data_IF_244517855458
#
_entry.id   IF_244517855458
#
_cell.length_a   1.000
_cell.length_b   1.000
_cell.length_c   1.000
_cell.angle_alpha   90.00
_cell.angle_beta   90.00
_cell.angle_gamma   90.00
#
_symmetry.space_group_name_H-M   'P 1'
#
loop_
_entity.id
_entity.type
_entity.pdbx_description
1 polymer ?
#
# COMPACT_ATOMS: atom_id res chain seq x y z
N UNK A 1 13.54 15.91 13.71
CA UNK A 1 14.48 16.48 12.67
C UNK A 1 13.98 17.70 12.18
N UNK A 2 12.79 17.80 11.34
CA UNK A 2 12.23 19.01 10.87
C UNK A 2 12.09 20.17 12.36
N UNK A 3 11.91 19.71 13.02
CA UNK A 3 11.22 20.72 14.49
C UNK A 3 12.53 21.41 14.87
N UNK A 4 13.67 20.78 14.63
CA UNK A 4 15.01 21.05 14.88
C UNK A 4 15.58 22.30 13.83
N UNK A 5 15.38 21.83 12.68
CA UNK A 5 16.00 22.80 11.42
C UNK A 5 15.02 24.21 11.34
N UNK A 6 13.23 24.01 11.96
CA UNK A 6 13.11 25.01 11.74
C UNK A 6 13.14 26.10 13.29
N UNK A 7 14.18 25.34 14.28
CA UNK A 7 14.76 26.62 15.55
C UNK A 7 15.91 27.48 15.06
N UNK A 8 16.96 26.60 14.37
CA UNK A 8 18.28 26.98 13.83
C UNK A 8 18.50 27.67 12.72
N UNK A 9 18.02 27.96 11.79
CA UNK A 9 17.68 28.55 10.39
C UNK A 9 16.96 29.67 10.49
N UNK A 10 17.70 30.84 9.94
CA UNK A 10 16.53 32.40 9.65
C UNK A 10 17.21 32.47 8.04
N UNK A 11 16.39 32.07 6.80
CA UNK A 11 16.76 32.80 5.65
C UNK A 11 16.09 31.92 4.52
N UNK A 12 16.22 31.44 2.79
CA UNK A 12 16.01 30.77 2.23
C UNK A 12 15.44 29.81 2.85
N UNK A 13 15.90 28.98 3.65
CA UNK A 13 15.49 27.65 3.73
C UNK A 13 14.10 27.33 4.39
N UNK A 14 13.56 28.74 4.95
CA UNK A 14 12.27 28.32 5.70
C UNK A 14 11.53 27.75 4.70
N UNK A 15 11.02 28.08 3.21
CA UNK A 15 10.33 27.50 2.69
C UNK A 15 10.36 25.91 2.59
N UNK A 16 12.03 25.51 2.10
CA UNK A 16 12.18 24.39 2.29
C UNK A 16 11.76 23.58 3.54
N UNK A 17 11.85 24.00 4.91
CA UNK A 17 11.31 23.48 5.77
C UNK A 17 9.78 23.41 6.07
N UNK A 18 9.42 24.24 5.24
CA UNK A 18 7.45 24.20 5.10
C UNK A 18 7.61 23.23 4.18
N UNK A 19 7.96 22.96 3.01
CA UNK A 19 7.83 21.72 2.36
C UNK A 19 8.14 20.78 2.81
N UNK A 20 9.29 20.28 3.52
CA UNK A 20 9.63 19.08 4.55
C UNK A 20 8.15 19.11 5.25
N UNK A 21 7.55 20.04 5.71
CA UNK A 21 6.81 19.86 7.15
C UNK A 21 5.43 19.42 6.17
N UNK A 22 4.65 19.77 5.27
CA UNK A 22 4.33 19.58 4.65
C UNK A 22 4.07 17.77 3.94
N UNK A 23 5.27 17.86 3.61
CA UNK A 23 5.34 15.82 3.12
C UNK A 23 5.53 15.12 4.61
N UNK A 24 5.93 15.72 5.92
CA UNK A 24 5.90 15.00 7.09
C UNK A 24 4.36 14.61 7.61
N UNK A 25 3.99 15.91 7.51
CA UNK A 25 2.30 15.81 7.63
C UNK A 25 1.31 14.68 6.77
N UNK A 26 1.97 14.57 5.72
CA UNK A 26 1.43 13.48 4.30
C UNK A 26 1.31 12.05 4.89
N UNK A 27 2.99 11.65 5.47
CA UNK A 27 3.32 10.88 5.76
C UNK A 27 2.55 10.23 6.95
N UNK A 28 2.06 11.15 7.90
CA UNK A 28 1.23 10.95 9.05
C UNK A 28 0.01 10.57 8.83
N UNK A 29 -0.81 11.35 8.06
CA UNK A 29 -1.87 10.93 7.33
C UNK A 29 -2.23 8.95 6.82
N UNK A 30 -0.63 9.14 6.39
CA UNK A 30 -0.87 8.01 5.21
C UNK A 30 -0.71 6.70 6.55
N UNK A 31 0.18 7.31 7.72
CA UNK A 31 0.11 5.92 8.62
C UNK A 31 -1.28 6.02 9.45
N UNK A 32 -1.72 7.41 9.70
CA UNK A 32 -3.08 7.42 10.12
C UNK A 32 -4.20 6.38 9.75
N UNK A 33 -3.82 6.15 8.61
CA UNK A 33 -4.73 5.45 7.40
C UNK A 33 -4.72 3.79 8.12
N UNK A 34 -3.66 3.40 8.63
CA UNK A 34 -3.37 2.27 9.35
C UNK A 34 -4.93 2.06 10.82
N UNK A 35 -5.03 3.05 11.50
CA UNK A 35 -5.84 3.18 12.26
C UNK A 35 -7.27 2.46 12.13
N UNK A 36 -7.41 2.58 10.65
CA UNK A 36 -8.79 2.08 10.04
C UNK A 36 -8.51 0.12 9.87
N UNK A 37 -7.93 -0.15 10.18
CA UNK A 37 -7.69 -1.73 10.26
C UNK A 37 -8.25 -2.68 11.49
N UNK A 38 -8.81 -1.58 12.49
CA UNK A 38 -9.34 -1.92 13.40
C UNK A 38 -10.82 -2.16 13.29
N UNK A 39 -11.38 -1.67 12.19
CA UNK A 39 -13.24 -1.66 11.75
C UNK A 39 -12.84 -2.80 10.78
N UNK A 40 -13.87 -3.53 11.38
CA UNK A 40 -14.19 -5.11 9.99
C UNK A 40 -14.34 -4.53 9.61
N UNK A 41 -15.49 -3.36 9.02
CA UNK A 41 -15.62 -3.51 7.67
C UNK A 41 -15.14 -2.59 6.77
N UNK A 42 -13.75 -1.99 7.50
CA UNK A 42 -12.74 -1.47 6.26
C UNK A 42 -11.44 -1.80 6.33
N UNK A 43 -11.43 -2.59 7.49
CA UNK A 43 -10.13 -3.02 7.66
C UNK A 43 -9.59 -4.36 6.66
N UNK A 44 -10.81 -5.58 6.59
CA UNK A 44 -10.40 -6.34 5.37
C UNK A 44 -10.02 -5.67 4.12
N UNK A 45 -10.79 -4.50 3.92
CA UNK A 45 -10.55 -3.47 2.33
C UNK A 45 -9.30 -3.19 2.53
N UNK A 46 -8.77 -2.25 3.59
CA UNK A 46 -7.35 -1.73 3.58
C UNK A 46 -6.49 -2.98 3.10
N UNK A 47 -6.43 -3.75 4.02
CA UNK A 47 -5.40 -4.86 4.19
C UNK A 47 -5.40 -5.25 1.66
N UNK A 48 -6.64 -5.50 1.43
CA UNK A 48 -6.56 -6.14 0.19
C UNK A 48 -5.88 -4.83 -0.84
N UNK A 49 -6.44 -3.77 -0.44
CA UNK A 49 -5.78 -2.64 -0.93
C UNK A 49 -4.40 -2.31 -1.06
N UNK A 50 -3.48 -2.58 0.05
CA UNK A 50 -2.01 -2.99 0.36
C UNK A 50 -1.39 -3.89 -0.30
N UNK A 51 -2.48 -5.03 -0.53
CA UNK A 51 -1.67 -6.06 -1.36
C UNK A 51 -1.78 -5.28 -2.82
N UNK A 52 -3.16 -4.71 -3.32
CA UNK A 52 -3.08 -4.53 -4.57
C UNK A 52 -2.18 -3.22 -5.22
N UNK A 53 -1.73 -2.51 -4.54
CA UNK A 53 -0.20 -1.35 -4.80
C UNK A 53 0.75 -2.28 -5.05
N UNK A 54 0.91 -3.39 -4.37
CA UNK A 54 2.10 -3.85 -4.86
C UNK A 54 2.18 -4.92 -6.05
N UNK A 55 1.00 -5.32 -6.50
CA UNK A 55 1.10 -5.67 -8.13
C UNK A 55 0.53 -4.38 -8.70
N UNK A 56 0.21 -3.36 -8.62
CA UNK A 56 0.21 -2.11 -9.48
C UNK A 56 1.82 -1.54 -9.36
N UNK A 57 2.68 -1.70 -8.66
CA UNK A 57 3.80 -1.87 -8.47
C UNK A 57 4.68 -2.27 -9.64
N UNK A 58 4.56 -3.46 -9.57
CA UNK A 58 5.28 -4.49 -10.86
C UNK A 58 4.67 -4.36 -11.75
N UNK A 59 3.32 -4.20 -12.61
CA UNK A 59 2.69 -3.43 -13.43
C UNK A 59 3.44 -1.96 -13.81
N UNK A 60 3.61 -1.14 -13.05
CA UNK A 60 4.10 0.03 -13.60
C UNK A 60 5.68 0.07 -14.15
N UNK A 61 6.42 -1.02 -13.25
CA UNK A 61 7.53 -1.32 -14.07
C UNK A 61 7.52 -1.68 -15.31
N UNK A 62 6.60 -2.39 -15.65
CA UNK A 62 6.79 -2.75 -17.19
C UNK A 62 6.33 -1.80 -18.00
N UNK A 63 5.19 -1.31 -17.88
CA UNK A 63 4.37 -0.22 -18.18
C UNK A 63 5.54 1.26 -18.57
N UNK A 64 6.09 1.55 -17.59
CA UNK A 64 7.53 2.48 -18.05
C UNK A 64 8.41 1.95 -19.10
N UNK A 65 9.38 0.84 -19.21
CA UNK A 65 9.80 0.40 -20.19
C UNK A 65 8.99 0.98 -21.70
N UNK A 66 7.64 0.93 -22.22
CA UNK A 66 7.19 1.45 -23.17
C UNK A 66 6.41 3.15 -23.11
N UNK A 67 6.48 3.43 -21.99
CA UNK A 67 6.41 4.64 -21.74
C UNK A 67 7.87 5.74 -22.34
N UNK A 68 8.89 5.21 -21.51
CA UNK A 68 10.20 5.87 -21.91
C UNK A 68 10.45 5.87 -23.65
N UNK A 69 10.24 4.76 -23.98
CA UNK A 69 10.35 4.08 -25.60
C UNK A 69 9.47 5.19 -26.21
N UNK A 70 8.51 5.48 -26.47
CA UNK A 70 7.57 6.53 -26.15
C UNK A 70 7.65 8.29 -25.99
N UNK A 71 8.56 8.39 -24.95
CA UNK A 71 9.39 9.52 -25.19
C UNK A 71 10.13 9.73 -25.28
N UNK A 72 11.32 9.28 -25.35
CA UNK A 72 12.14 9.43 -26.55
C UNK A 72 12.10 9.38 -27.70
N UNK A 73 11.05 8.67 -28.29
CA UNK A 73 10.75 8.92 -29.66
C UNK A 73 9.81 10.09 -30.00
N UNK A 74 9.20 10.77 -29.18
CA UNK A 74 8.22 11.96 -28.91
C UNK A 74 9.58 13.04 -29.14
N UNK A 75 10.43 13.20 -28.28
CA UNK A 75 11.05 14.07 -27.91
C UNK A 75 12.09 14.22 -28.90
N UNK A 76 12.69 13.04 -29.56
CA UNK A 76 13.64 12.85 -30.83
C UNK A 76 12.93 13.71 -32.16
N UNK A 77 11.97 13.37 -32.24
CA UNK A 77 10.94 13.96 -33.59
C UNK A 77 10.63 15.43 -33.31
N UNK A 78 10.31 15.73 -32.11
CA UNK A 78 9.61 16.83 -32.06
C UNK A 78 10.64 17.89 -32.18
N UNK A 79 11.68 17.56 -31.06
CA UNK A 79 12.53 18.52 -30.70
C UNK A 79 14.07 18.43 -31.65
N UNK A 80 14.52 18.26 -32.39
CA UNK A 80 15.58 18.13 -32.87
C UNK A 80 17.09 18.88 -32.63
N UNK A 81 18.07 18.80 -32.33
CA UNK A 81 18.98 19.25 -31.90
C UNK A 81 18.93 20.28 -30.91
N UNK A 82 17.87 19.94 -29.61
CA UNK A 82 17.68 20.59 -28.80
C UNK A 82 19.15 20.52 -27.66
N UNK A 83 19.72 21.43 -27.64
CA UNK A 83 20.74 21.95 -26.20
C UNK A 83 20.11 21.11 -24.94
N UNK A 84 21.56 20.19 -24.57
CA UNK A 84 21.37 19.69 -23.21
C UNK A 84 21.31 20.43 -22.28
N UNK A 85 20.21 20.59 -21.55
CA UNK A 85 19.83 21.23 -20.44
C UNK A 85 19.03 20.70 -19.53
N UNK A 86 18.90 21.24 -18.41
CA UNK A 86 18.47 20.17 -17.37
C UNK A 86 16.70 20.15 -17.43
N UNK A 87 16.43 20.94 -18.00
CA UNK A 87 14.56 21.40 -18.38
C UNK A 87 14.36 20.20 -19.05
N UNK A 88 15.47 19.80 -20.37
CA UNK A 88 14.99 19.11 -20.90
C UNK A 88 14.80 17.68 -21.04
N UNK A 89 15.13 17.23 -19.57
CA UNK A 89 15.17 16.01 -18.47
C UNK A 89 13.83 16.05 -17.93
N UNK A 90 13.39 17.34 -18.01
CA UNK A 90 12.24 17.12 -17.20
C UNK A 90 10.56 17.17 -18.57
N UNK A 91 10.81 17.99 -19.38
CA UNK A 91 9.71 17.87 -20.40
C UNK A 91 9.85 16.98 -21.46
N UNK A 92 10.85 15.76 -21.41
CA UNK A 92 10.80 14.51 -21.98
C UNK A 92 9.51 13.62 -21.63
N UNK A 93 9.65 13.88 -20.54
CA UNK A 93 8.68 12.49 -19.51
C UNK A 93 7.41 13.48 -19.26
N UNK A 94 7.71 14.77 -19.20
CA UNK A 94 6.38 15.53 -18.58
C UNK A 94 5.14 15.28 -19.59
N UNK A 95 5.72 15.55 -21.19
CA UNK A 95 4.35 15.74 -21.88
C UNK A 95 4.08 14.36 -22.24
N UNK A 96 4.84 13.37 -22.66
CA UNK A 96 4.21 11.94 -23.24
C UNK A 96 3.12 11.41 -21.42
N UNK A 97 3.41 11.75 -20.31
CA UNK A 97 2.55 11.70 -19.30
C UNK A 97 1.60 12.04 -18.95
N UNK A 98 1.42 13.42 -19.65
CA UNK A 98 0.05 13.81 -19.62
C UNK A 98 -0.65 13.48 -20.55
N UNK A 99 -0.05 13.11 -21.59
CA UNK A 99 -1.25 12.45 -22.56
C UNK A 99 -1.72 11.47 -22.71
N UNK A 100 -1.35 10.46 -21.52
CA UNK A 100 -1.85 9.34 -21.12
C UNK A 100 -3.08 9.76 -20.23
N UNK A 101 -3.39 10.96 -19.91
CA UNK A 101 -4.43 11.32 -18.81
C UNK A 101 -5.49 12.19 -19.93
N UNK A 102 -5.54 12.72 -21.24
CA UNK A 102 -5.94 13.18 -22.07
C UNK A 102 -5.35 14.69 -22.43
N UNK A 103 -4.38 14.87 -21.93
CA UNK A 103 -3.58 16.10 -21.79
C UNK A 103 -3.00 16.18 -23.31
N UNK A 104 -3.58 16.44 -24.63
CA UNK A 104 -2.76 16.00 -26.13
C UNK A 104 -1.70 17.04 -26.30
N UNK A 105 -1.91 18.58 -26.08
CA UNK A 105 -1.00 19.03 -26.02
C UNK A 105 -0.76 19.67 -27.62
N UNK A 106 -2.53 19.67 -28.09
CA UNK A 106 -2.34 19.82 -29.47
C UNK A 106 -1.97 21.47 -30.40
N UNK A 107 -1.41 22.29 -29.16
CA UNK A 107 -0.90 23.13 -29.74
C UNK A 107 0.79 22.84 -29.83
N UNK A 108 1.33 21.83 -30.29
CA UNK A 108 2.26 21.83 -30.20
C UNK A 108 2.58 21.10 -31.67
N UNK A 109 1.33 20.67 -32.15
CA UNK A 109 1.61 19.59 -33.68
C UNK A 109 0.54 21.06 -34.51
N UNK A 110 0.23 22.39 -34.17
CA UNK A 110 -0.39 23.34 -34.76
C UNK A 110 0.82 24.48 -35.26
N UNK A 111 1.19 24.60 -36.43
CA UNK A 111 2.16 25.71 -36.40
C UNK A 111 2.11 27.22 -36.37
N UNK A 112 0.63 27.44 -36.62
CA UNK A 112 0.45 28.72 -36.36
C UNK A 112 -0.44 29.60 -34.91
N UNK A 113 0.35 28.96 -33.53
CA UNK A 113 -0.07 29.33 -32.25
C UNK A 113 0.75 30.79 -32.41
N UNK A 114 -0.32 31.76 -32.30
CA UNK A 114 0.46 32.71 -32.11
C UNK A 114 1.31 33.69 -30.77
N UNK A 115 1.42 32.47 -29.92
CA UNK A 115 1.85 32.76 -28.50
C UNK A 115 2.93 32.28 -27.93
N UNK A 116 3.81 31.80 -28.58
CA UNK A 116 5.34 31.58 -28.60
C UNK A 116 6.44 32.24 -29.29
N UNK A 117 7.31 32.85 -27.95
CA UNK A 117 8.50 33.57 -28.61
C UNK A 117 9.35 32.03 -28.73
N UNK A 118 9.40 31.33 -30.07
CA UNK A 118 10.49 30.22 -30.19
C UNK A 118 11.31 30.34 -31.24
N UNK A 119 12.12 30.06 -30.93
CA UNK A 119 13.19 29.63 -32.01
C UNK A 119 12.98 29.00 -33.01
N UNK A 120 12.73 28.50 -34.37
CA UNK A 120 13.25 27.95 -35.67
C UNK A 120 14.53 27.60 -35.97
N UNK A 121 15.58 28.13 -35.79
CA UNK A 121 16.72 28.52 -36.22
C UNK A 121 17.94 27.10 -35.72
N UNK A 122 18.06 26.15 -36.45
CA UNK A 122 18.77 25.01 -35.88
C UNK A 122 20.15 24.81 -35.42
N UNK A 123 20.68 26.33 -35.87
CA UNK A 123 21.80 26.77 -35.18
C UNK A 123 22.38 28.12 -34.31
N UNK A 124 21.47 28.29 -33.89
CA UNK A 124 20.86 29.59 -32.81
C UNK A 124 21.29 28.98 -31.21
N UNK A 125 22.28 29.60 -30.89
CA UNK A 125 22.53 29.18 -29.08
C UNK A 125 22.05 29.93 -28.10
N UNK A 126 20.95 30.85 -28.72
CA UNK A 126 20.21 31.08 -27.17
C UNK A 126 18.88 30.50 -27.70
N UNK A 127 18.67 29.46 -27.65
CA UNK A 127 17.55 28.07 -27.72
C UNK A 127 16.78 28.17 -26.41
N UNK A 128 16.60 29.27 -26.26
CA UNK A 128 15.58 29.59 -24.81
C UNK A 128 14.48 28.62 -25.07
N UNK A 129 13.11 28.50 -26.34
CA UNK A 129 12.48 27.84 -26.36
C UNK A 129 12.28 27.75 -27.83
N UNK A 130 13.36 25.77 -28.37
CA UNK A 130 12.90 25.62 -29.53
C UNK A 130 11.26 24.95 -30.06
N UNK A 131 10.81 25.46 -31.13
CA UNK A 131 9.45 25.30 -31.52
C UNK A 131 9.58 23.69 -31.79
N UNK A 132 8.22 23.43 -31.97
CA UNK A 132 7.86 22.05 -32.40
C UNK A 132 8.13 21.57 -33.72
N UNK A 133 8.64 21.04 -34.42
CA UNK A 133 8.90 20.31 -36.00
C UNK A 133 7.23 19.55 -35.99
N UNK A 134 7.12 20.26 -37.55
CA UNK A 134 5.83 19.63 -38.25
C UNK A 134 6.10 18.25 -38.77
N UNK A 135 6.08 17.56 -37.56
CA UNK A 135 5.98 15.79 -38.23
C UNK A 135 4.42 15.44 -37.95
N UNK A 136 3.80 15.13 -39.55
CA UNK A 136 2.29 14.45 -39.58
C UNK A 136 2.37 13.08 -38.34
N UNK A 137 3.89 11.88 -39.07
CA UNK A 137 3.92 10.70 -38.28
C UNK A 137 4.29 10.62 -36.85
N UNK A 138 4.11 11.70 -36.11
CA UNK A 138 4.42 11.93 -34.38
C UNK A 138 3.25 12.09 -34.12
N UNK A 139 2.06 12.79 -34.85
CA UNK A 139 1.29 13.37 -34.58
C UNK A 139 0.50 11.54 -34.52
N UNK A 140 0.46 11.23 -35.61
CA UNK A 140 -0.20 9.47 -35.74
C UNK A 140 0.53 8.80 -34.66
N UNK A 141 1.38 8.71 -35.09
CA UNK A 141 2.40 7.71 -33.29
C UNK A 141 1.49 8.09 -32.40
N UNK A 142 1.59 9.70 -31.70
CA UNK A 142 1.21 9.85 -30.58
C UNK A 142 -0.30 9.43 -30.67
N UNK A 143 -1.38 9.26 -31.48
CA UNK A 143 -2.57 8.90 -31.28
C UNK A 143 -2.74 7.77 -31.26
N UNK A 144 -2.14 6.48 -32.16
CA UNK A 144 -1.91 5.60 -31.82
C UNK A 144 -1.55 4.77 -29.91
N UNK A 145 -0.56 5.69 -29.84
CA UNK A 145 -0.12 5.42 -28.44
C UNK A 145 -0.87 5.66 -27.46
N UNK A 146 -1.28 6.84 -27.31
CA UNK A 146 -2.47 7.07 -26.64
C UNK A 146 -3.74 5.98 -26.60
N UNK A 147 -4.37 5.60 -27.74
CA UNK A 147 -5.29 4.59 -27.84
C UNK A 147 -4.68 2.90 -26.92
N UNK A 148 -3.78 2.61 -27.44
CA UNK A 148 -3.08 1.63 -27.19
C UNK A 148 -3.09 1.66 -25.97
N UNK A 149 -2.37 3.03 -24.77
CA UNK A 149 -1.98 2.69 -23.78
C UNK A 149 -3.07 2.82 -23.08
N UNK A 150 -4.26 3.71 -23.16
CA UNK A 150 -5.69 3.55 -22.75
C UNK A 150 -6.36 2.01 -22.49
N UNK A 151 -6.06 1.55 -23.43
CA UNK A 151 -6.81 -0.27 -23.75
C UNK A 151 -6.02 -1.03 -23.41
N UNK A 152 -4.70 -0.83 -23.26
CA UNK A 152 -3.72 -1.57 -22.79
C UNK A 152 -3.49 -1.36 -21.11
N UNK A 153 -3.71 -0.46 -20.53
CA UNK A 153 -3.56 -0.04 -18.86
C UNK A 153 -4.63 -0.39 -18.24
N UNK A 154 -6.16 0.25 -18.85
CA UNK A 154 -6.82 0.04 -18.06
C UNK A 154 -7.65 -1.12 -18.58
N UNK A 155 -7.37 -1.89 -19.38
CA UNK A 155 -7.99 -3.69 -19.18
C UNK A 155 -6.82 -3.90 -18.43
N UNK A 156 -6.09 -4.34 -18.98
CA UNK A 156 -5.06 -5.41 -17.93
C UNK A 156 -5.08 -4.92 -16.52
N UNK A 157 -4.88 -3.36 -16.13
CA UNK A 157 -4.92 -3.06 -15.01
C UNK A 157 -6.04 -3.25 -14.16
N UNK A 158 -7.39 -3.67 -14.86
CA UNK A 158 -8.77 -4.09 -14.63
C UNK A 158 -8.47 -5.47 -14.16
N UNK A 159 -7.82 -6.12 -14.94
CA UNK A 159 -8.13 -7.34 -15.23
C UNK A 159 -6.99 -7.98 -13.88
N UNK A 160 -5.93 -7.58 -13.34
CA UNK A 160 -5.07 -7.93 -12.60
C UNK A 160 -5.90 -7.51 -11.15
N UNK A 161 -6.18 -6.11 -11.22
CA UNK A 161 -7.30 -5.78 -9.39
C UNK A 161 -7.91 -6.65 -9.72
N UNK A 162 -9.21 -7.18 -10.65
CA UNK A 162 -10.10 -8.12 -10.00
C UNK A 162 -9.39 -9.72 -9.71
N UNK A 163 -8.73 -10.28 -10.19
CA UNK A 163 -7.99 -11.06 -10.20
C UNK A 163 -7.33 -11.75 -8.78
N UNK A 164 -6.87 -10.22 -8.19
CA UNK A 164 -5.87 -9.85 -6.99
C UNK A 164 -7.10 -9.71 -6.05
N UNK A 165 -8.22 -9.51 -6.07
CA UNK A 165 -9.60 -8.90 -5.17
C UNK A 165 -9.92 -10.33 -4.81
N UNK A 166 -10.54 -11.30 -5.65
CA UNK A 166 -10.88 -12.52 -6.17
C UNK A 166 -10.06 -13.59 -4.83
N UNK A 167 -8.88 -13.35 -5.29
CA UNK A 167 -7.68 -14.01 -4.69
C UNK A 167 -7.90 -13.94 -3.15
N UNK A 168 -7.62 -12.30 -2.79
CA UNK A 168 -7.37 -12.04 -1.61
C UNK A 168 -8.91 -12.00 -1.11
N UNK A 169 -9.98 -11.91 -0.97
CA UNK A 169 -11.25 -11.58 -0.66
C UNK A 169 -11.67 -12.97 0.10
N UNK A 170 -11.44 -14.06 -0.55
CA UNK A 170 -11.50 -15.70 -0.12
C UNK A 170 -10.78 -15.59 1.16
N UNK A 171 -9.51 -14.82 1.72
CA UNK A 171 -8.93 -15.35 2.63
C UNK A 171 -8.97 -14.22 3.56
N UNK A 172 -9.63 -12.87 3.25
CA UNK A 172 -9.16 -11.72 3.52
C UNK A 172 -9.84 -11.38 5.34
N UNK A 173 -10.85 -12.29 5.69
CA UNK A 173 -11.41 -12.46 7.22
C UNK A 173 -10.05 -12.69 8.16
N UNK A 174 -9.57 -14.05 7.30
CA UNK A 174 -8.51 -14.87 8.04
C UNK A 174 -7.35 -13.35 8.29
N UNK A 175 -6.48 -12.78 7.36
CA UNK A 175 -6.26 -12.22 7.48
C UNK A 175 -6.38 -11.03 8.05
N UNK A 176 -7.16 -10.26 8.09
CA UNK A 176 -7.84 -9.41 8.99
C UNK A 176 -7.46 -9.84 10.68
N UNK A 177 -8.21 -10.86 10.85
CA UNK A 177 -8.12 -11.46 12.22
C UNK A 177 -6.74 -11.69 12.83
N UNK A 178 -5.92 -12.05 12.30
CA UNK A 178 -4.39 -11.59 12.25
C UNK A 178 -3.75 -10.49 12.64
N UNK A 179 -4.26 -9.75 12.00
CA UNK A 179 -3.94 -8.32 11.89
C UNK A 179 -4.27 -7.31 13.28
N UNK A 180 -5.75 -8.11 13.53
CA UNK A 180 -6.34 -7.32 14.54
C UNK A 180 -5.96 -8.03 16.06
N UNK A 181 -5.84 -9.78 15.59
CA UNK A 181 -4.97 -9.96 17.40
C UNK A 181 -3.24 -9.29 17.52
N UNK A 182 -2.33 -9.24 16.49
CA UNK A 182 -1.34 -8.43 17.11
C UNK A 182 -1.68 -6.86 17.26
N UNK A 183 -2.48 -5.79 16.59
CA UNK A 183 -2.63 -5.13 17.29
C UNK A 183 -3.54 -4.98 18.79
N UNK A 184 -4.58 -5.60 19.10
CA UNK A 184 -4.87 -6.01 20.27
C UNK A 184 -3.54 -6.73 21.41
N UNK A 185 -2.97 -7.25 21.05
CA UNK A 185 -1.51 -8.09 21.64
C UNK A 185 -0.74 -7.11 21.97
N UNK A 186 -0.69 -6.05 20.82
CA UNK A 186 0.37 -4.67 21.36
C UNK A 186 -0.53 -3.40 22.44
N UNK A 187 -1.77 -3.06 22.42
CA UNK A 187 -2.95 -2.77 23.38
C UNK A 187 -2.78 -3.15 24.22
N UNK A 188 -3.13 -4.36 24.50
CA UNK A 188 -3.18 -5.31 25.94
C UNK A 188 -2.43 -4.57 26.93
N UNK A 189 -0.97 -4.39 26.98
CA UNK A 189 -0.14 -3.79 28.08
C UNK A 189 0.46 -2.54 28.10
N UNK A 190 -0.67 -1.70 26.80
CA UNK A 190 -0.65 -0.11 27.28
C UNK A 190 -1.63 0.43 27.98
N UNK A 191 -0.88 1.81 28.62
CA UNK A 191 -1.79 2.45 29.61
C UNK A 191 -3.33 2.81 28.90
N UNK A 192 -4.55 2.75 29.60
CA UNK A 192 -5.67 3.16 29.23
C UNK A 192 -6.05 4.19 28.56
N UNK A 193 -5.04 5.61 29.10
CA UNK A 193 -4.99 6.88 29.50
C UNK A 193 -4.83 7.32 27.75
N UNK A 194 -5.68 8.57 27.14
CA UNK A 194 -5.55 9.13 25.84
C UNK A 194 -3.82 9.35 25.62
N UNK A 195 -3.41 9.88 24.88
CA UNK A 195 -2.19 10.40 24.22
C UNK A 195 -1.51 11.37 24.52
N UNK A 196 -2.61 12.27 24.79
CA UNK A 196 -2.18 13.99 24.96
C UNK A 196 -1.58 13.87 27.37
N UNK A 197 -2.43 12.60 27.62
CA UNK A 197 -2.34 12.19 29.45
C UNK A 197 -1.75 11.93 29.39
N UNK A 198 -0.79 10.93 28.41
CA UNK A 198 0.15 9.49 28.97
C UNK A 198 2.04 10.11 29.38
N UNK A 199 1.93 11.34 29.34
CA UNK A 199 3.59 11.94 29.66
C UNK A 199 3.30 11.61 31.57
N UNK A 200 1.60 12.28 31.50
CA UNK A 200 1.51 12.43 33.15
C UNK A 200 1.69 10.94 33.86
N UNK A 201 1.24 9.98 33.28
CA UNK A 201 1.77 8.57 33.44
C UNK A 201 2.97 8.11 33.86
N UNK A 202 3.47 8.60 32.85
CA UNK A 202 5.01 8.26 32.67
C UNK A 202 5.92 9.39 33.82
N UNK A 203 5.17 10.58 34.14
CA UNK A 203 6.03 11.08 35.21
C UNK A 203 5.73 10.15 36.45
N UNK A 204 4.40 10.18 36.64
CA UNK A 204 3.49 8.84 37.67
C UNK A 204 4.80 7.92 38.31
N UNK A 205 5.19 7.14 36.71
CA UNK A 205 5.65 6.03 37.23
C UNK A 205 7.47 5.96 37.34
N UNK A 206 7.60 7.39 36.66
CA UNK A 206 9.01 7.60 37.22
C UNK A 206 9.40 8.05 38.36
N UNK A 207 8.61 9.20 38.78
CA UNK A 207 8.51 9.55 40.53
C UNK A 207 8.39 8.18 41.61
N UNK A 208 7.51 7.18 41.81
CA UNK A 208 7.62 6.08 42.03
C UNK A 208 8.92 5.09 41.70
N UNK A 209 9.37 5.18 40.87
CA UNK A 209 10.59 4.32 40.71
C UNK A 209 11.52 4.82 41.41
N UNK A 210 11.70 6.38 41.52
CA UNK A 210 12.68 7.33 41.91
C UNK A 210 12.90 6.76 43.52
N UNK A 211 11.15 7.19 44.04
CA UNK A 211 10.73 7.22 45.60
C UNK A 211 10.85 5.74 46.30
N UNK A 212 10.97 4.48 45.15
CA UNK A 212 10.95 3.08 45.21
C UNK A 212 12.78 2.66 45.71
N UNK A 213 13.71 2.99 44.42
CA UNK A 213 14.79 3.74 45.31
C UNK A 213 15.66 3.82 46.01
N UNK A 214 14.77 5.00 46.39
CA UNK A 214 14.70 5.86 48.07
C UNK A 214 14.70 5.45 48.93
N UNK A 215 13.91 3.76 49.06
CA UNK A 215 13.19 2.84 49.64
C UNK A 215 11.89 3.30 50.99
N UNK A 216 11.02 4.04 50.32
CA UNK A 216 10.01 4.37 51.59
C UNK A 216 8.91 3.96 51.40
N UNK A 217 8.67 3.08 50.43
CA UNK A 217 7.28 2.77 50.26
C UNK A 217 7.32 1.19 49.57
N UNK A 218 6.53 0.15 50.04
CA UNK A 218 6.67 -1.09 49.85
C UNK A 218 5.06 -1.18 49.50
N UNK A 219 4.40 -1.42 48.11
CA UNK A 219 3.02 -1.25 47.62
C UNK A 219 3.13 -2.77 46.73
N UNK A 220 2.26 -3.40 47.30
CA UNK A 220 1.92 -4.93 47.04
C UNK A 220 1.39 -5.13 45.45
N UNK A 221 2.12 -6.20 44.66
CA UNK A 221 2.14 -5.99 43.34
C UNK A 221 0.72 -7.14 43.02
N UNK A 222 -0.13 -6.48 43.30
CA UNK A 222 -1.58 -7.04 43.22
C UNK A 222 -2.03 -7.11 41.63
N UNK A 223 -1.23 -6.75 40.61
CA UNK A 223 -1.97 -6.43 39.33
C UNK A 223 -0.79 -7.67 38.48
N UNK A 224 0.01 -8.56 39.29
CA UNK A 224 0.81 -9.72 38.47
C UNK A 224 0.78 -10.59 39.27
N UNK A 225 -0.66 -11.01 39.96
CA UNK A 225 -1.03 -12.10 40.93
C UNK A 225 -1.85 -12.82 40.27
N UNK A 226 -2.85 -12.21 39.17
CA UNK A 226 -3.98 -12.53 38.95
C UNK A 226 -3.49 -13.93 37.65
N UNK A 227 -2.05 -13.37 36.55
CA UNK A 227 -1.99 -14.64 35.87
C UNK A 227 -0.83 -15.43 36.23
N UNK A 228 -0.65 -15.62 37.38
CA UNK A 228 0.47 -16.72 38.17
C UNK A 228 -1.14 -17.67 39.16
N UNK A 229 -2.15 -17.28 39.73
CA UNK A 229 -2.66 -17.92 40.56
C UNK A 229 -3.89 -18.95 39.17
N UNK A 230 -3.77 -18.33 38.52
CA UNK A 230 -5.02 -18.90 37.10
C UNK A 230 -4.21 -20.23 36.32
N UNK A 231 -2.56 -20.42 36.13
CA UNK A 231 -1.89 -21.20 35.86
C UNK A 231 -2.22 -22.63 36.31
N UNK A 232 -2.48 -22.84 37.74
CA UNK A 232 -1.59 -23.83 38.46
C UNK A 232 -3.12 -25.03 38.78
N UNK A 233 -4.25 -24.58 38.77
CA UNK A 233 -5.29 -25.08 39.27
C UNK A 233 -6.50 -25.10 38.08
N UNK A 234 -6.78 -24.42 37.47
CA UNK A 234 -7.53 -24.24 36.05
C UNK A 234 -6.80 -24.83 34.63
N UNK A 235 -5.40 -24.81 34.74
CA UNK A 235 -4.74 -26.00 33.77
C UNK A 235 -5.20 -26.59 33.39
N UNK A 236 -5.14 -27.85 34.50
CA UNK A 236 -5.54 -29.43 34.34
C UNK A 236 -7.01 -29.21 34.33
N UNK A 237 -8.03 -28.65 34.77
CA UNK A 237 -9.32 -29.29 34.35
C UNK A 237 -9.26 -28.13 33.10
N UNK A 238 -9.27 -27.46 32.48
CA UNK A 238 -8.76 -27.13 31.48
C UNK A 238 -8.08 -28.05 30.32
N UNK A 239 -7.50 -28.55 30.18
CA UNK A 239 -5.95 -29.77 29.83
C UNK A 239 -7.57 -31.06 29.66
N UNK A 240 -8.14 -31.33 30.78
CA UNK A 240 -9.31 -32.48 30.66
C UNK A 240 -10.09 -32.18 29.57
N UNK A 241 -11.23 -30.92 29.58
CA UNK A 241 -11.63 -29.82 28.75
C UNK A 241 -11.26 -30.25 27.46
N UNK A 242 -10.06 -30.07 26.89
CA UNK A 242 -9.35 -29.98 25.82
C UNK A 242 -9.40 -31.38 25.53
N UNK A 243 -8.67 -32.13 26.09
CA UNK A 243 -8.40 -33.49 25.83
C UNK A 243 -9.82 -34.53 25.40
N UNK A 244 -10.89 -34.09 26.15
CA UNK A 244 -11.89 -34.24 25.92
C UNK A 244 -12.56 -33.91 24.63
N UNK A 245 -12.61 -32.67 24.18
CA UNK A 245 -13.14 -31.80 23.12
C UNK A 245 -12.50 -32.48 21.79
N UNK A 246 -11.07 -33.16 22.26
CA UNK A 246 -10.23 -33.49 21.17
C UNK A 246 -10.68 -34.63 20.59
N UNK A 247 -10.94 -35.94 21.49
CA UNK A 247 -11.42 -37.23 21.29
C UNK A 247 -12.44 -36.76 20.94
N UNK A 248 -13.75 -36.29 21.26
CA UNK A 248 -14.83 -35.94 20.62
C UNK A 248 -14.80 -36.07 18.48
N UNK A 249 -14.01 -34.64 18.47
CA UNK A 249 -13.65 -34.13 17.39
C UNK A 249 -13.16 -35.38 16.67
N UNK A 250 -12.40 -36.18 17.27
CA UNK A 250 -11.21 -37.43 16.58
C UNK A 250 -12.29 -38.68 15.99
N UNK A 251 -13.42 -38.82 17.39
CA UNK A 251 -14.63 -39.88 16.68
C UNK A 251 -15.28 -39.29 16.09
N UNK A 252 -16.12 -38.00 15.84
CA UNK A 252 -16.37 -37.39 14.94
C UNK A 252 -16.12 -37.68 13.38
N UNK A 253 -14.42 -37.40 13.34
CA UNK A 253 -13.68 -37.70 11.93
C UNK A 253 -14.07 -39.10 11.26
N UNK A 254 -13.68 -39.88 12.64
CA UNK A 254 -13.66 -41.18 12.25
C UNK A 254 -14.82 -41.97 11.66
N UNK A 255 -16.23 -41.28 12.26
CA UNK A 255 -17.06 -41.31 11.98
C UNK A 255 -18.23 -41.07 10.73
N UNK A 256 -17.45 -39.90 9.98
CA UNK A 256 -17.58 -39.57 8.97
C UNK A 256 -16.92 -40.11 8.00
N UNK A 257 -15.84 -40.13 8.04
CA UNK A 257 -15.01 -41.60 7.03
C UNK A 257 -15.47 -42.67 6.99
N UNK A 258 -15.80 -43.10 8.33
CA UNK A 258 -16.28 -44.23 8.05
C UNK A 258 -17.69 -44.39 6.96
N UNK A 259 -18.62 -43.49 7.03
CA UNK A 259 -20.14 -43.67 6.52
C UNK A 259 -19.87 -43.31 4.90
N UNK A 260 -18.44 -42.60 5.14
CA UNK A 260 -18.02 -42.22 3.30
C UNK A 260 -17.56 -43.48 2.90
N UNK A 261 -16.79 -44.29 3.45
CA UNK A 261 -16.70 -45.53 2.88
C UNK A 261 -17.98 -46.48 2.73
N UNK A 262 -19.06 -46.62 3.49
CA UNK A 262 -19.58 -47.26 3.46
C UNK A 262 -21.04 -46.87 2.14
N UNK A 263 -20.78 -45.42 2.05
CA UNK A 263 -21.44 -45.11 0.62
C UNK A 263 -20.76 -45.32 -0.23
N UNK A 264 -19.40 -45.48 -0.77
CA UNK A 264 -18.47 -46.07 -1.82
C UNK A 264 -18.88 -47.55 -1.93
N UNK A 265 -19.41 -48.35 -0.98
CA UNK A 265 -19.64 -49.51 -1.15
C UNK A 265 -21.10 -49.79 -1.64
N UNK A 266 -21.63 -48.89 -1.33
CA UNK A 266 -23.06 -49.47 -1.27
C UNK A 266 -23.12 -48.52 -2.97
N UNK A 267 -22.74 -47.57 -3.03
CA UNK A 267 -22.28 -47.37 -4.37
C UNK A 267 -21.63 -48.22 -5.60
N UNK A 268 -20.78 -48.71 -5.58
CA UNK A 268 -19.92 -49.80 -5.85
C UNK A 268 -20.90 -51.50 -6.16
N UNK A 269 -21.56 -51.63 -5.43
CA UNK A 269 -23.19 -52.76 -5.55
C UNK A 269 -24.30 -52.52 -6.25
N UNK A 270 -24.31 -51.11 -6.34
CA UNK A 270 -25.50 -50.90 -7.00
C UNK A 270 -24.94 -50.54 -8.55
N UNK A 271 -23.93 -50.19 -9.04
CA UNK A 271 -23.40 -50.14 -10.03
C UNK A 271 -23.02 -51.20 -10.46
N UNK A 272 -22.57 -52.67 -10.02
CA UNK A 272 -22.28 -53.70 -10.14
C UNK A 272 -23.70 -54.51 -10.65
N UNK A 273 -25.01 -53.94 -10.29
CA UNK A 273 -25.76 -54.47 -10.43
C UNK A 273 -26.61 -54.06 -11.84
N UNK A 274 -26.51 -53.15 -12.09
CA UNK A 274 -26.97 -52.52 -13.50
C UNK A 274 -26.25 -53.15 -14.70
N UNK A 275 -25.10 -53.13 -14.48
CA UNK A 275 -23.85 -53.51 -15.30
C UNK A 275 -24.20 -54.84 -15.72
N UNK A 276 -25.01 -55.45 -15.64
CA UNK A 276 -25.94 -57.29 -16.04
C UNK A 276 -26.64 -57.48 -16.09
#
# INVERSE_FOLDING_TARGET
>A
MTIAMRYTRTGNDFDTVRFLYSITVGFYFMRFLQAFIVFETVGPKLIMFKKMVTDLFYFTAIFLVFYVSFSVMYQANMYPNSSERPFLWANFLYTPFWQIFGELFLENFIPESPYRNCDKNVTSADDRWRCPEDNNLVIFIAAIYVILTHIVLLNLLIAIFSHTFASIQEKSDHIWKYYWYGIVREHYNRTVVCPPLIILVHIYRALRYVVFRCGCFVYDSEFRLKDLSFKGLYSKQLLKFADAAAERYLQQNKNAETQEFEIIKLYRIIKSREGN
#
